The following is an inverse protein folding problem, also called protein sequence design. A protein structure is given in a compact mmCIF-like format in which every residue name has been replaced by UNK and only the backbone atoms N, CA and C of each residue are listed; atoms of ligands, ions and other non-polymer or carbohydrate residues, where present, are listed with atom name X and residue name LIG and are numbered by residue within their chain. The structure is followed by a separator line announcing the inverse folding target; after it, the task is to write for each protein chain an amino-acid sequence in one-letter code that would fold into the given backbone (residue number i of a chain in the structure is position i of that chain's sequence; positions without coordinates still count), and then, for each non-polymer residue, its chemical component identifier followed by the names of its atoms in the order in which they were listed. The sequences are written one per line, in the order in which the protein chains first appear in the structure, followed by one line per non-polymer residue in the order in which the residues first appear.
data_IF_494869924776
#
_entry.id   IF_494869924776
#
_cell.length_a   1.000
_cell.length_b   1.000
_cell.length_c   1.000
_cell.angle_alpha   90.00
_cell.angle_beta   90.00
_cell.angle_gamma   90.00
#
_symmetry.space_group_name_H-M   'P 1'
#
loop_
_entity.id
_entity.type
_entity.pdbx_description
1 polymer ?
#
# COMPACT_ATOMS: atom_id res chain seq x y z
N UNK A 1 -18.21 -3.27 15.85
CA UNK A 1 -17.61 -4.59 16.49
C UNK A 1 -16.72 -5.14 15.65
N UNK A 2 -15.60 -5.44 15.76
CA UNK A 2 -13.90 -5.94 15.39
C UNK A 2 -14.79 -6.86 13.98
N UNK A 3 -15.80 -7.57 14.31
CA UNK A 3 -16.19 -8.60 13.79
C UNK A 3 -16.76 -8.09 11.87
N UNK A 4 -17.32 -7.05 12.26
CA UNK A 4 -17.75 -6.00 11.46
C UNK A 4 -16.54 -4.95 10.03
N UNK A 5 -15.42 -5.03 10.26
CA UNK A 5 -14.35 -4.25 9.71
C UNK A 5 -14.02 -4.60 8.60
N UNK A 6 -14.31 -5.61 8.40
CA UNK A 6 -13.95 -6.18 7.04
C UNK A 6 -15.51 -5.97 6.22
N UNK A 7 -16.27 -5.79 6.70
CA UNK A 7 -17.83 -5.60 5.56
C UNK A 7 -17.86 -3.89 5.51
N UNK A 8 -17.15 -3.21 6.35
CA UNK A 8 -17.43 -1.53 6.26
C UNK A 8 -16.31 -1.59 5.24
N UNK A 9 -15.01 -2.00 5.46
CA UNK A 9 -13.92 -2.26 4.10
C UNK A 9 -14.21 -1.96 2.99
N UNK A 10 -15.11 -3.34 2.91
CA UNK A 10 -15.69 -3.59 1.59
C UNK A 10 -16.38 -2.42 1.04
N UNK A 11 -17.57 -2.06 1.74
CA UNK A 11 -18.12 -1.30 1.19
C UNK A 11 -17.52 0.39 0.62
N UNK A 12 -16.71 0.53 1.69
CA UNK A 12 -15.77 1.87 1.37
C UNK A 12 -14.70 1.62 0.24
N UNK A 13 -14.10 0.41 0.44
CA UNK A 13 -13.31 0.13 -1.45
C UNK A 13 -14.40 0.46 -2.42
N UNK A 14 -15.28 -0.28 -2.15
CA UNK A 14 -16.15 -0.52 -3.74
C UNK A 14 -16.58 1.21 -4.34
N UNK A 15 -17.23 1.73 -3.60
CA UNK A 15 -17.29 3.37 -3.41
C UNK A 15 -16.46 3.36 -4.07
N UNK A 16 -15.38 3.67 -4.34
CA UNK A 16 -13.85 4.49 -4.65
C UNK A 16 -13.88 3.64 -5.80
N UNK A 17 -14.65 2.55 -6.27
CA UNK A 17 -14.16 1.67 -7.80
C UNK A 17 -12.95 0.43 -7.40
N UNK A 18 -12.69 -0.04 -6.07
CA UNK A 18 -12.07 -0.80 -5.56
C UNK A 18 -12.29 -1.82 -5.28
N UNK A 19 -11.51 -3.05 -5.62
CA UNK A 19 -11.67 -4.38 -4.91
C UNK A 19 -10.92 -5.48 -3.99
N UNK A 20 -11.44 -5.86 -2.70
CA UNK A 20 -11.35 -5.71 -1.68
C UNK A 20 -10.68 -7.92 -2.45
N UNK A 21 -9.31 -8.40 -2.08
CA UNK A 21 -8.76 -9.66 -2.56
C UNK A 21 -9.10 -10.35 -1.09
N UNK A 22 -8.61 -9.86 -0.03
CA UNK A 22 -8.33 -10.55 1.41
C UNK A 22 -8.10 -9.37 2.27
N UNK A 23 -8.49 -9.95 3.66
CA UNK A 23 -8.69 -9.59 4.81
C UNK A 23 -7.94 -10.43 5.90
N UNK A 24 -6.99 -9.99 6.39
CA UNK A 24 -6.52 -10.92 7.78
C UNK A 24 -6.26 -9.52 9.03
N UNK A 25 -6.43 -10.62 9.95
CA UNK A 25 -6.13 -9.78 11.78
C UNK A 25 -4.71 -9.78 12.24
N UNK A 26 -4.02 -8.51 12.47
CA UNK A 26 -2.73 -9.42 12.48
C UNK A 26 -2.12 -8.97 13.14
N UNK A 27 -1.27 -9.59 14.51
CA UNK A 27 -0.17 -8.66 15.55
C UNK A 27 0.51 -8.66 14.98
N UNK A 28 0.77 -7.10 15.99
CA UNK A 28 1.53 -6.12 15.79
C UNK A 28 1.18 -4.63 16.08
N UNK A 29 1.84 -3.86 15.82
CA UNK A 29 1.08 -2.42 15.13
C UNK A 29 -0.12 -2.30 14.51
N UNK A 30 -0.15 -3.02 14.14
CA UNK A 30 -1.74 -2.93 13.16
C UNK A 30 -2.21 -3.95 13.53
N UNK A 31 -3.83 -4.14 13.61
CA UNK A 31 -4.63 -4.90 14.03
C UNK A 31 -5.20 -5.97 12.63
N UNK A 32 -5.35 -4.82 11.74
CA UNK A 32 -5.98 -5.52 10.19
C UNK A 32 -4.85 -5.18 9.16
N UNK A 33 -4.57 -6.29 7.88
CA UNK A 33 -4.17 -5.95 6.87
C UNK A 33 -5.04 -6.20 5.76
N UNK A 34 -5.10 -5.68 4.40
CA UNK A 34 -5.96 -5.88 3.36
C UNK A 34 -5.09 -5.84 2.50
N UNK A 35 -5.29 -6.79 1.33
CA UNK A 35 -5.03 -6.68 -0.31
C UNK A 35 -6.08 -6.26 -0.98
N UNK A 36 -5.82 -5.03 -0.90
CA UNK A 36 -6.94 -3.99 -2.47
C UNK A 36 -6.18 -3.88 -3.44
N UNK A 37 -7.11 -3.96 -4.77
CA UNK A 37 -7.18 -3.50 -5.86
C UNK A 37 -8.07 -1.79 -6.47
N UNK A 38 -7.30 -0.85 -6.80
CA UNK A 38 -8.08 0.32 -7.21
C UNK A 38 -7.66 0.31 -8.61
N UNK A 39 -8.38 1.11 -9.42
CA UNK A 39 -8.53 1.72 -10.65
C UNK A 39 -6.94 2.71 -10.57
N UNK A 40 -6.70 3.18 -9.89
CA UNK A 40 -5.36 3.82 -10.15
C UNK A 40 -5.12 4.07 -8.24
N UNK A 41 -3.78 5.48 -7.93
CA UNK A 41 -3.50 6.00 -7.58
C UNK A 41 -4.09 6.43 -6.51
N UNK A 42 -5.02 7.35 -7.39
CA UNK A 42 -5.92 8.35 -6.92
C UNK A 42 -7.10 8.46 -6.43
N UNK A 43 -7.76 7.39 -7.03
CA UNK A 43 -8.96 6.47 -6.14
C UNK A 43 -8.34 5.67 -4.80
N UNK A 44 -7.13 4.83 -5.16
CA UNK A 44 -6.46 4.46 -3.18
C UNK A 44 -6.30 5.59 -2.01
N UNK A 45 -5.68 6.51 -2.98
CA UNK A 45 -5.86 7.54 -2.03
C UNK A 45 -7.27 8.45 -1.32
N UNK A 46 -7.64 8.48 -2.12
CA UNK A 46 -9.23 9.36 -1.81
C UNK A 46 -9.95 8.10 -0.74
N UNK A 47 -9.65 6.78 -0.83
CA UNK A 47 -10.69 5.92 0.16
C UNK A 47 -9.68 6.21 1.30
N UNK A 48 -8.29 5.90 1.10
CA UNK A 48 -7.47 5.94 2.37
C UNK A 48 -8.22 7.40 3.27
N UNK A 49 -7.78 8.30 2.57
CA UNK A 49 -8.27 9.56 3.34
C UNK A 49 -9.30 9.63 3.95
N UNK A 50 -10.86 9.40 3.45
CA UNK A 50 -11.95 9.05 3.49
C UNK A 50 -12.00 7.78 5.51
N UNK A 51 -11.32 6.72 5.01
CA UNK A 51 -10.63 6.03 5.84
C UNK A 51 -10.26 7.03 7.19
N UNK A 52 -9.28 7.35 7.13
CA UNK A 52 -8.65 8.05 7.95
C UNK A 52 -9.59 9.03 8.61
N UNK A 53 -10.47 9.84 8.18
CA UNK A 53 -11.26 11.32 8.22
C UNK A 53 -12.71 10.49 9.13
N UNK A 54 -12.53 9.34 8.68
CA UNK A 54 -14.37 8.61 9.23
C UNK A 54 -13.51 8.20 11.05
N UNK A 55 -12.18 8.58 11.40
CA UNK A 55 -11.86 8.53 12.67
C UNK A 55 -12.05 6.78 12.93
N UNK A 56 -12.14 6.01 12.44
CA UNK A 56 -12.81 4.24 12.92
C UNK A 56 -11.04 3.95 12.92
N UNK A 57 -9.80 4.30 12.57
CA UNK A 57 -9.02 3.88 12.58
C UNK A 57 -7.86 4.59 13.32
N UNK A 58 -6.72 4.58 14.39
CA UNK A 58 -6.30 5.02 14.53
C UNK A 58 -4.79 5.39 14.15
N UNK A 59 -4.52 4.54 13.20
CA UNK A 59 -3.31 4.58 12.43
C UNK A 59 -3.72 3.68 10.74
N UNK A 60 -3.75 4.50 10.09
CA UNK A 60 -3.79 3.14 8.24
C UNK A 60 -2.00 3.46 7.68
N UNK A 61 -1.95 2.56 6.98
CA UNK A 61 -0.47 2.65 6.10
C UNK A 61 -0.95 2.11 4.75
N UNK A 62 -0.78 2.42 4.09
CA UNK A 62 -0.76 2.35 2.44
C UNK A 62 0.39 1.62 1.49
N UNK A 63 0.79 0.88 1.36
CA UNK A 63 1.92 0.26 0.52
C UNK A 63 0.97 -0.15 -0.80
N UNK A 64 1.70 0.71 -1.63
CA UNK A 64 1.78 0.22 -3.38
C UNK A 64 2.39 -0.67 -3.58
N UNK A 65 1.35 -1.57 -3.90
CA UNK A 65 2.68 -3.56 -5.01
C UNK A 65 2.31 -2.94 -6.20
N UNK A 66 3.88 -3.37 -6.47
CA UNK A 66 4.01 -3.36 -7.99
C UNK A 66 3.61 -4.97 -8.58
N UNK A 67 2.70 -4.80 -9.59
CA UNK A 67 2.95 -6.20 -10.20
C UNK A 67 4.36 -6.92 -10.54
N UNK A 68 4.30 -8.18 -11.09
CA UNK A 68 5.44 -8.36 -11.47
C UNK A 68 6.23 -7.81 -12.86
N UNK A 69 5.34 -7.57 -13.95
CA UNK A 69 5.35 -6.59 -14.94
C UNK A 69 5.90 -5.70 -14.51
N UNK A 70 5.50 -4.64 -13.69
CA UNK A 70 6.09 -2.93 -13.27
C UNK A 70 7.58 -3.22 -12.95
N UNK A 71 7.20 -4.41 -11.28
CA UNK A 71 8.98 -4.37 -10.61
C UNK A 71 9.90 -5.09 -12.10
N UNK A 72 9.29 -5.48 -12.90
CA UNK A 72 10.43 -6.23 -14.20
C UNK A 72 10.98 -4.86 -14.91
N UNK A 73 9.81 -3.96 -15.34
CA UNK A 73 10.37 -2.73 -16.02
C UNK A 73 10.92 -1.60 -15.00
N UNK A 74 11.17 -1.64 -13.92
CA UNK A 74 11.91 -0.98 -12.80
C UNK A 74 12.90 -1.49 -13.17
N UNK A 75 13.30 -2.50 -12.67
CA UNK A 75 14.68 -3.17 -13.12
C UNK A 75 15.34 -2.59 -14.01
N UNK A 76 14.84 -3.00 -15.20
CA UNK A 76 15.43 -2.97 -16.26
C UNK A 76 15.44 -1.12 -16.75
N UNK A 77 14.59 -0.36 -15.82
CA UNK A 77 15.05 1.03 -16.03
C UNK A 77 16.17 1.60 -15.29
N UNK A 78 16.39 0.80 -14.16
CA UNK A 78 17.30 0.75 -13.18
C UNK A 78 18.97 0.34 -13.87
N UNK A 79 18.94 -0.67 -14.77
CA UNK A 79 20.27 -0.80 -15.32
C UNK A 79 20.38 0.32 -16.66
N UNK A 80 18.82 0.54 -17.13
CA UNK A 80 19.28 1.69 -17.92
C UNK A 80 19.97 3.09 -17.51
N UNK A 81 19.10 3.54 -16.73
CA UNK A 81 19.35 4.78 -16.33
C UNK A 81 20.88 5.40 -15.49
N UNK A 82 21.54 6.04 -15.96
CA UNK A 82 22.74 6.35 -15.76
C UNK A 82 22.99 7.71 -14.96
N UNK A 83 22.30 7.69 -13.56
CA UNK A 83 21.99 9.32 -12.43
C UNK A 83 23.30 9.84 -12.38
N UNK A 84 24.71 9.28 -12.63
CA UNK A 84 25.95 10.02 -11.70
C UNK A 84 25.57 10.08 -10.06
N UNK A 85 24.62 9.63 -9.50
CA UNK A 85 24.43 9.38 -8.11
C UNK A 85 25.46 8.40 -7.27
N UNK A 86 26.40 9.95 -6.69
CA UNK A 86 27.44 9.29 -5.59
C UNK A 86 26.87 8.99 -4.38
N UNK A 87 26.81 8.43 -3.17
CA UNK A 87 26.43 8.26 -1.91
C UNK A 87 26.88 9.10 -0.95
N UNK A 88 26.24 9.77 -0.35
CA UNK A 88 27.20 10.49 0.58
C UNK A 88 27.58 9.93 1.55
N UNK A 89 28.96 9.65 1.23
CA UNK A 89 29.40 8.78 2.42
C UNK A 89 28.91 7.32 2.41
N UNK A 90 29.91 5.68 2.30
CA UNK A 90 29.50 4.73 2.12
C UNK A 90 29.02 4.61 3.34
N UNK A 91 28.09 3.98 3.85
CA UNK A 91 27.52 2.96 4.43
C UNK A 91 28.53 1.73 4.10
N UNK A 92 29.59 1.52 4.98
CA UNK A 92 30.35 0.38 5.53
C UNK A 92 28.88 -0.67 5.46
N UNK A 93 29.55 -1.90 4.55
CA UNK A 93 29.09 -2.72 4.57
C UNK A 93 30.14 -3.84 5.82
N UNK A 94 29.39 -3.99 7.29
CA UNK A 94 29.87 -4.73 8.11
C UNK A 94 29.23 -5.79 7.27
N UNK A 95 30.33 -7.20 7.08
CA UNK A 95 30.48 -7.93 6.81
C UNK A 95 29.92 -9.08 7.86
#
# INVERSE_FOLDING_TARGET
HPQERGRELCKAVEAFGGQVHQFFFAFGAYDGIAIVEFPDNESCAACSLTLEGAGANSALATTVLLSPTEGYRAMQKANQTRTGYRPPVGYGSHG
#
